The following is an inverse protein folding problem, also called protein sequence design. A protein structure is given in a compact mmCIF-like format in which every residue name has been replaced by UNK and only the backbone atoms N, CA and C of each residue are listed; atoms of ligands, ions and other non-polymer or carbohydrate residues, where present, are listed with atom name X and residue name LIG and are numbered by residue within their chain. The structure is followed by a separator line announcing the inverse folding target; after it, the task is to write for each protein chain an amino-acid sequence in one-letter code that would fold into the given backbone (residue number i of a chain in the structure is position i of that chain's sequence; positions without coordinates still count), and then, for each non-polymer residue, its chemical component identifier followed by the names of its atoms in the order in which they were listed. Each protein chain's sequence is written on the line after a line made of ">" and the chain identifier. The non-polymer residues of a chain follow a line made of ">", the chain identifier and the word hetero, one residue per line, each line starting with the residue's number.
data_IF_323124768428
#
_entry.id   IF_323124768428
#
_cell.length_a   1.000
_cell.length_b   1.000
_cell.length_c   1.000
_cell.angle_alpha   90.00
_cell.angle_beta   90.00
_cell.angle_gamma   90.00
#
_symmetry.space_group_name_H-M   'P 1'
#
loop_
_entity.id
_entity.type
_entity.pdbx_description
1 polymer ?
#
# COMPACT_ATOMS: atom_id res chain seq x y z
N UNK A 1 -17.19 3.76 15.22
CA UNK A 1 -16.13 2.89 15.35
C UNK A 1 -15.11 2.13 14.57
N UNK A 2 -14.04 3.81 13.93
CA UNK A 2 -13.33 2.79 12.50
C UNK A 2 -13.18 1.29 12.48
N UNK A 3 -13.51 0.16 11.50
CA UNK A 3 -12.85 0.10 10.30
C UNK A 3 -11.53 -0.66 10.56
N UNK A 4 -12.31 -2.46 11.36
CA UNK A 4 -11.62 -3.21 11.23
C UNK A 4 -11.68 -3.62 9.64
N UNK A 5 -10.45 -3.21 8.71
CA UNK A 5 -10.32 -3.67 7.73
C UNK A 5 -9.93 -5.19 7.69
N UNK A 6 -10.67 -6.16 7.62
CA UNK A 6 -10.40 -7.48 7.52
C UNK A 6 -9.06 -7.93 6.14
N UNK A 7 -8.32 -7.96 6.94
CA UNK A 7 -6.89 -7.85 6.04
C UNK A 7 -7.25 -9.78 5.62
N UNK A 8 -7.52 -9.51 4.61
CA UNK A 8 -7.57 -11.01 3.84
C UNK A 8 -6.72 -12.28 3.85
N UNK A 9 -5.69 -12.12 4.61
CA UNK A 9 -4.76 -13.22 4.52
C UNK A 9 -3.18 -12.91 3.41
N UNK A 10 -4.25 -11.88 2.27
CA UNK A 10 -3.31 -12.05 1.02
C UNK A 10 -1.86 -11.17 1.56
N UNK A 11 -0.90 -11.42 1.32
CA UNK A 11 0.47 -10.81 1.16
C UNK A 11 0.16 -9.36 0.33
N UNK A 12 -0.46 -9.07 -0.37
CA UNK A 12 -0.25 -7.82 -1.58
C UNK A 12 -1.77 -6.91 -0.46
N UNK A 13 -2.52 -6.98 -0.31
CA UNK A 13 -3.11 -6.55 0.60
C UNK A 13 -2.69 -5.77 1.93
N UNK A 14 -1.88 -7.12 2.58
CA UNK A 14 -1.55 -6.61 4.06
C UNK A 14 -0.31 -5.72 3.80
N UNK A 15 0.50 -5.43 2.27
CA UNK A 15 1.60 -4.38 1.61
C UNK A 15 0.57 -3.20 1.99
N UNK A 16 -0.62 -2.76 1.29
CA UNK A 16 -1.09 -2.01 0.87
C UNK A 16 -1.48 -1.14 2.34
N UNK A 17 -2.60 -2.22 3.23
CA UNK A 17 -3.00 -1.31 4.38
C UNK A 17 -1.83 -1.40 5.74
N UNK A 18 -0.53 -1.80 5.39
CA UNK A 18 0.40 -1.38 5.81
C UNK A 18 0.78 -0.14 5.58
N UNK A 19 1.13 0.14 4.21
CA UNK A 19 1.47 1.49 3.48
C UNK A 19 0.35 2.76 3.55
N UNK A 20 -1.06 2.78 3.99
CA UNK A 20 -2.00 3.01 3.95
C UNK A 20 -2.24 3.83 5.16
N UNK A 21 -1.66 2.76 6.41
CA UNK A 21 -1.31 3.12 7.94
C UNK A 21 -0.45 3.92 8.38
N UNK A 22 0.69 3.65 7.56
CA UNK A 22 2.22 4.13 7.95
C UNK A 22 2.08 5.54 7.48
N UNK A 23 1.26 6.13 5.96
CA UNK A 23 1.48 7.54 5.90
C UNK A 23 0.18 8.20 6.66
N UNK A 24 -0.50 7.16 6.95
CA UNK A 24 -1.29 8.52 8.18
C UNK A 24 -1.14 8.49 9.80
N UNK A 25 0.28 7.67 10.27
CA UNK A 25 0.77 7.89 10.80
C UNK A 25 2.80 8.62 10.77
N UNK A 26 3.21 9.02 9.31
CA UNK A 26 3.98 9.50 8.99
C UNK A 26 4.02 11.26 9.58
N UNK A 27 2.80 12.06 9.52
CA UNK A 27 2.25 13.09 9.47
C UNK A 27 3.30 14.23 8.68
N UNK A 28 4.18 14.10 8.44
CA UNK A 28 4.60 14.67 7.17
C UNK A 28 4.86 14.08 6.15
N UNK A 29 3.95 14.57 5.11
CA UNK A 29 3.56 13.81 3.75
C UNK A 29 4.93 14.03 2.97
N UNK A 30 5.98 15.13 3.13
CA UNK A 30 7.21 16.02 2.34
C UNK A 30 8.09 14.63 2.06
N UNK A 31 8.34 14.00 2.90
CA UNK A 31 9.06 12.15 2.85
C UNK A 31 8.48 11.60 1.79
N UNK A 32 7.45 11.99 1.42
CA UNK A 32 6.76 10.99 0.24
C UNK A 32 7.51 10.96 -1.36
N UNK A 33 8.06 12.26 -1.34
CA UNK A 33 8.45 12.40 -3.26
C UNK A 33 9.99 11.72 -2.94
N UNK A 34 10.36 11.95 -1.69
CA UNK A 34 11.87 11.40 -1.15
C UNK A 34 12.39 9.75 -0.98
N UNK A 35 10.77 9.05 -0.37
CA UNK A 35 10.40 8.28 -0.80
C UNK A 35 10.46 7.00 -2.21
N UNK A 36 9.62 8.47 -3.30
CA UNK A 36 9.05 7.60 -4.27
C UNK A 36 10.41 7.94 -5.46
N UNK A 37 11.07 8.55 -5.27
CA UNK A 37 12.59 8.64 -5.94
C UNK A 37 13.74 7.48 -5.36
N UNK A 38 13.30 6.47 -4.33
CA UNK A 38 13.96 5.18 -3.86
C UNK A 38 13.44 4.41 -4.82
N UNK A 39 12.48 4.26 -5.37
CA UNK A 39 11.89 3.24 -6.08
C UNK A 39 12.50 2.69 -6.83
N UNK A 40 12.50 1.09 -7.21
CA UNK A 40 11.83 0.16 -6.46
C UNK A 40 12.48 -0.24 -4.96
N UNK A 41 13.31 0.11 -4.35
CA UNK A 41 14.22 0.13 -3.46
C UNK A 41 13.44 0.94 -1.66
N UNK A 42 13.17 -0.15 -1.40
CA UNK A 42 12.25 0.42 0.01
C UNK A 42 13.47 0.34 1.24
N UNK A 43 13.97 1.00 2.02
CA UNK A 43 14.21 1.34 2.84
C UNK A 43 14.40 0.47 4.37
N UNK A 44 15.68 -0.24 4.33
CA UNK A 44 15.63 -1.70 5.49
C UNK A 44 15.12 -0.99 6.89
N UNK A 45 15.01 -0.18 7.16
CA UNK A 45 13.99 0.19 8.52
C UNK A 45 12.17 0.15 8.08
N UNK A 46 12.06 0.72 6.91
CA UNK A 46 10.86 0.23 6.55
C UNK A 46 10.20 -1.23 5.99
N UNK A 47 10.99 -1.97 5.28
CA UNK A 47 10.98 -3.37 4.78
C UNK A 47 11.52 -4.34 6.09
N UNK A 48 11.73 -3.67 7.11
CA UNK A 48 11.90 -4.69 8.50
C UNK A 48 10.26 -4.43 9.34
N UNK A 49 10.11 -3.37 9.00
CA UNK A 49 8.44 -3.09 9.92
C UNK A 49 7.16 -3.87 9.48
N UNK A 50 7.75 -3.72 7.42
CA UNK A 50 6.72 -4.33 6.66
C UNK A 50 6.85 -5.54 6.81
N UNK A 51 7.69 -6.69 6.86
CA UNK A 51 7.92 -7.95 7.12
C UNK A 51 7.49 -8.32 8.31
N UNK A 52 8.05 -7.39 9.37
CA UNK A 52 7.24 -7.94 11.06
C UNK A 52 5.61 -7.64 11.19
N UNK A 53 5.26 -6.71 10.43
CA UNK A 53 3.56 -6.13 10.50
C UNK A 53 2.50 -7.79 9.18
N UNK A 54 3.16 -8.41 8.40
CA UNK A 54 3.07 -9.42 7.69
C UNK A 54 3.12 -10.56 8.63
N UNK A 55 4.43 -10.69 8.98
CA UNK A 55 4.33 -11.93 10.18
C UNK A 55 3.47 -12.40 11.14
N UNK A 56 2.19 -10.95 11.68
CA UNK A 56 1.78 -11.20 12.43
C UNK A 56 0.35 -11.89 11.79
N UNK A 57 0.37 -11.62 10.28
CA UNK A 57 -1.11 -12.37 9.83
C UNK A 57 -1.01 -13.73 9.63
N UNK A 58 0.21 -14.61 9.62
CA UNK A 58 0.44 -16.23 9.89
C UNK A 58 1.28 -15.95 8.12
N UNK A 59 1.47 -15.07 7.90
CA UNK A 59 2.53 -15.26 6.20
C UNK A 59 3.97 -16.19 6.52
N UNK A 60 4.04 -15.91 7.72
CA UNK A 60 5.33 -16.82 8.14
C UNK A 60 5.38 -18.29 7.66
N UNK A 61 6.03 -18.57 6.72
CA UNK A 61 6.43 -19.69 6.31
C UNK A 61 6.67 -20.83 7.57
N UNK A 62 6.47 -21.98 7.54
CA UNK A 62 6.03 -22.57 9.03
C UNK A 62 6.65 -23.16 9.33
N UNK A 63 8.22 -22.83 9.13
CA UNK A 63 9.67 -23.73 9.41
C UNK A 63 10.58 -22.61 10.32
N UNK A 64 10.35 -21.39 9.84
CA UNK A 64 11.63 -20.37 10.17
C UNK A 64 11.21 -19.14 10.73
N UNK A 65 9.91 -18.69 10.97
CA UNK A 65 9.67 -17.12 11.16
C UNK A 65 10.14 -16.79 9.86
N UNK A 66 10.28 -17.32 8.66
CA UNK A 66 10.85 -16.81 7.36
C UNK A 66 9.38 -16.60 6.57
N UNK A 67 9.15 -15.03 5.65
CA UNK A 67 8.08 -15.09 4.64
C UNK A 67 8.93 -15.91 3.80
N UNK A 68 7.70 -16.23 2.79
CA UNK A 68 8.47 -16.66 1.59
C UNK A 68 8.86 -15.65 0.60
N UNK A 69 9.65 -16.33 -0.38
CA UNK A 69 10.20 -15.11 -1.26
C UNK A 69 9.00 -14.33 -2.06
N UNK A 70 8.18 -15.10 -2.61
CA UNK A 70 7.15 -15.18 -3.40
C UNK A 70 5.95 -13.88 -2.78
N UNK A 71 5.88 -14.24 -1.21
CA UNK A 71 4.94 -13.34 -0.46
C UNK A 71 5.39 -11.90 -0.09
N UNK A 72 6.91 -11.94 0.41
CA UNK A 72 7.96 -10.82 0.16
C UNK A 72 7.74 -10.12 -0.79
N UNK A 73 8.17 -10.13 -2.15
CA UNK A 73 7.81 -9.65 -3.28
C UNK A 73 6.07 -8.97 -3.17
N UNK A 74 5.57 -9.55 -2.58
CA UNK A 74 3.88 -9.32 -3.33
C UNK A 74 3.40 -8.56 -1.90
N UNK A 75 3.92 -8.29 -0.82
CA UNK A 75 3.34 -7.43 0.45
C UNK A 75 4.60 -5.96 0.09
N UNK A 76 5.31 -6.17 -0.83
CA UNK A 76 6.05 -5.17 -1.00
C UNK A 76 5.66 -4.52 -2.51
N UNK A 77 4.94 -5.05 -3.21
CA UNK A 77 4.04 -4.29 -4.01
C UNK A 77 3.26 -4.21 -3.55
N UNK A 78 2.58 -4.67 -2.99
CA UNK A 78 1.28 -3.83 -2.35
C UNK A 78 1.43 -2.38 -1.53
N UNK A 79 2.76 -2.29 -1.02
CA UNK A 79 3.42 -1.22 -0.42
C UNK A 79 3.58 0.22 -1.41
N UNK A 80 4.67 -0.24 -2.15
CA UNK A 80 4.69 0.73 -3.40
C UNK A 80 3.22 0.76 -3.97
N UNK A 81 2.37 0.12 -4.26
CA UNK A 81 1.20 0.45 -5.08
C UNK A 81 -0.01 1.17 -4.03
N UNK A 82 0.22 1.24 -2.67
CA UNK A 82 -0.48 2.61 -2.39
C UNK A 82 0.43 3.42 -2.12
N UNK A 83 1.67 3.54 -1.96
CA UNK A 83 2.35 4.86 -2.19
C UNK A 83 2.54 5.40 -3.30
N UNK A 84 2.25 4.83 -4.90
CA UNK A 84 2.35 5.05 -6.17
C UNK A 84 1.00 5.76 -6.68
N UNK A 85 -0.24 5.12 -5.84
CA UNK A 85 -1.47 5.74 -5.89
C UNK A 85 -1.01 7.20 -5.45
N UNK A 86 -1.48 8.34 -6.32
CA UNK A 86 -0.95 9.66 -6.19
C UNK A 86 -2.15 9.79 -4.47
N UNK A 87 -0.99 10.18 -3.53
CA UNK A 87 -1.83 10.54 -2.52
C UNK A 87 -3.03 11.13 -1.87
N UNK A 88 -4.12 10.78 -2.67
CA UNK A 88 -5.01 11.68 -3.85
C UNK A 88 -6.49 10.66 -3.28
N UNK A 89 -6.98 10.93 -1.86
CA UNK A 89 -8.23 10.80 -1.85
C UNK A 89 -9.23 11.60 -2.05
N UNK A 90 -8.97 11.98 -3.72
CA UNK A 90 -10.02 12.51 -4.29
C UNK A 90 -10.10 11.49 -5.61
N UNK A 91 -11.60 10.96 -5.36
CA UNK A 91 -11.69 10.01 -6.36
C UNK A 91 -11.74 11.26 -7.85
N UNK A 92 -11.19 10.80 -8.63
CA UNK A 92 -11.05 11.18 -9.90
C UNK A 92 -12.26 11.64 -10.13
N UNK A 93 -12.68 12.97 -10.31
CA UNK A 93 -14.61 13.15 -10.75
C UNK A 93 -14.32 12.64 -11.63
N UNK A 94 -15.21 11.38 -12.18
CA UNK A 94 -16.12 10.94 -13.32
C UNK A 94 -16.31 12.36 -14.18
N UNK A 95 -15.45 12.78 -14.34
CA UNK A 95 -16.40 14.01 -15.52
C UNK A 95 -17.42 13.53 -16.08
N UNK A 96 -18.85 13.95 -15.83
CA UNK A 96 -20.25 13.96 -16.56
C UNK A 96 -19.66 14.21 -17.91
N UNK A 97 -19.58 13.46 -18.43
CA UNK A 97 -19.42 13.68 -20.14
C UNK A 97 -21.27 14.27 -20.37
N UNK A 98 -20.68 15.71 -20.33
CA UNK A 98 -21.56 16.83 -20.82
C UNK A 98 -21.67 16.34 -22.51
N UNK A 99 -23.20 15.37 -22.90
CA UNK A 99 -23.28 14.88 -23.73
C UNK A 99 -23.93 15.93 -24.90
N UNK A 100 -22.82 16.68 -25.45
CA UNK A 100 -23.65 17.87 -26.46
C UNK A 100 -24.17 17.28 -27.45
N UNK A 101 -25.69 17.32 -27.25
CA UNK A 101 -26.84 16.85 -28.14
C UNK A 101 -27.07 18.11 -29.05
N UNK A 102 -26.12 17.99 -30.39
CA UNK A 102 -26.90 18.93 -31.11
C UNK A 102 -28.02 18.38 -32.31
N UNK A 103 -29.43 19.91 -31.70
CA UNK A 103 -30.34 19.81 -32.39
C UNK A 103 -30.01 20.54 -33.48
N UNK A 104 -30.06 19.95 -35.16
CA UNK A 104 -30.59 20.47 -36.38
C UNK A 104 -31.81 20.38 -36.71
#
# INVERSE_FOLDING_TARGET
>A
EEDITTVGGDPFEVGQVFARRWLGRLGDRSLLPRLAALYPRIPHRVDGELLRYAARFGLLAHKDDQIDEHDRYAIRAGFWREIDLPANGEPAAQQPLDHARPPT
#
